data_IF_803264689605
#
_entry.id   IF_803264689605
#
_cell.length_a   1.000
_cell.length_b   1.000
_cell.length_c   1.000
_cell.angle_alpha   90.00
_cell.angle_beta   90.00
_cell.angle_gamma   90.00
#
_symmetry.space_group_name_H-M   'P 1'
#
loop_
_entity.id
_entity.type
_entity.pdbx_description
1 polymer ?
#
# COMPACT_ATOMS: atom_id res chain seq x y z
N UNK A 1 -55.35 21.59 13.31
CA UNK A 1 -55.79 19.87 12.15
C UNK A 1 -53.66 20.12 12.25
N UNK A 2 -53.26 19.31 13.17
CA UNK A 2 -53.07 18.03 13.07
C UNK A 2 -52.12 17.17 11.55
N UNK A 3 -50.67 17.35 12.02
CA UNK A 3 -49.75 15.81 12.13
C UNK A 3 -48.62 15.91 12.11
N UNK A 4 -48.45 15.28 13.47
CA UNK A 4 -46.83 15.38 14.17
C UNK A 4 -46.63 14.01 13.45
N UNK A 5 -45.14 13.64 12.71
CA UNK A 5 -44.47 12.54 12.69
C UNK A 5 -43.71 12.20 13.24
N UNK A 6 -44.00 11.42 14.52
CA UNK A 6 -43.05 10.79 15.75
C UNK A 6 -42.45 9.43 15.09
N UNK A 7 -40.95 9.60 15.22
CA UNK A 7 -39.98 8.09 14.04
C UNK A 7 -39.36 7.29 15.56
N UNK A 8 -39.54 6.84 16.67
CA UNK A 8 -38.75 6.02 17.67
C UNK A 8 -37.72 5.36 16.56
N UNK A 9 -36.48 5.39 17.18
CA UNK A 9 -35.58 4.12 17.21
C UNK A 9 -35.50 3.37 18.17
N UNK A 10 -35.51 1.55 17.53
CA UNK A 10 -35.86 0.53 18.74
C UNK A 10 -34.34 0.47 19.55
N UNK A 11 -34.58 -0.09 20.80
CA UNK A 11 -33.22 -0.21 22.03
C UNK A 11 -33.23 -1.52 21.57
N UNK A 12 -32.17 -2.01 21.04
CA UNK A 12 -31.40 -3.97 21.11
C UNK A 12 -30.96 -3.83 22.41
N UNK A 13 -31.04 -5.37 23.01
CA UNK A 13 -30.40 -5.48 24.17
C UNK A 13 -28.99 -6.08 24.14
N UNK A 14 -28.37 -6.19 25.12
CA UNK A 14 -26.84 -6.78 25.65
C UNK A 14 -27.01 -8.21 25.08
N UNK A 15 -26.14 -8.53 24.65
CA UNK A 15 -25.26 -9.59 24.54
C UNK A 15 -24.10 -9.89 25.81
N UNK A 16 -24.36 -10.68 27.24
CA UNK A 16 -23.06 -10.75 27.68
C UNK A 16 -22.46 -12.28 27.77
N UNK A 17 -21.38 -12.63 28.00
CA UNK A 17 -20.69 -14.18 28.40
C UNK A 17 -19.80 -14.68 27.55
N UNK A 18 -18.68 -15.66 27.30
CA UNK A 18 -17.77 -15.42 28.54
C UNK A 18 -16.79 -15.80 27.50
N UNK A 19 -15.41 -15.61 27.43
CA UNK A 19 -14.24 -15.87 27.35
C UNK A 19 -13.77 -16.31 28.40
N UNK A 20 -13.60 -18.09 28.28
CA UNK A 20 -12.60 -18.60 29.33
C UNK A 20 -11.57 -19.12 28.36
N UNK A 21 -10.67 -19.11 28.73
CA UNK A 21 -9.32 -19.64 28.12
C UNK A 21 -8.12 -19.78 29.08
N UNK A 22 -7.82 -21.35 28.97
CA UNK A 22 -6.91 -21.66 29.94
C UNK A 22 -5.47 -21.42 30.58
N UNK A 23 -4.57 -21.52 31.26
CA UNK A 23 -3.32 -21.92 31.43
C UNK A 23 -2.53 -22.86 30.46
N UNK A 24 -1.61 -22.22 29.95
CA UNK A 24 -0.42 -23.20 29.50
C UNK A 24 0.46 -22.73 30.27
N UNK A 25 1.22 -23.85 30.76
CA UNK A 25 2.24 -24.02 31.54
C UNK A 25 4.08 -23.89 30.84
N UNK A 26 4.71 -23.43 31.68
CA UNK A 26 6.29 -23.30 31.41
C UNK A 26 6.92 -24.56 30.70
N UNK A 27 8.07 -23.98 30.04
CA UNK A 27 8.83 -25.05 30.02
C UNK A 27 10.34 -24.05 29.75
N UNK A 28 11.23 -23.48 30.97
CA UNK A 28 12.48 -23.06 30.91
C UNK A 28 13.60 -23.90 30.13
N UNK A 29 14.98 -23.10 29.91
CA UNK A 29 15.95 -23.54 29.27
C UNK A 29 17.00 -22.85 30.16
N UNK A 30 17.71 -23.26 31.63
CA UNK A 30 19.06 -22.70 32.24
C UNK A 30 19.78 -22.42 31.35
N UNK A 31 20.85 -21.30 31.84
CA UNK A 31 22.47 -20.93 31.71
C UNK A 31 23.02 -20.87 30.52
N UNK A 32 24.15 -20.17 30.44
CA UNK A 32 25.30 -20.66 30.09
C UNK A 32 25.84 -18.91 29.38
N UNK A 33 27.05 -18.99 30.16
CA UNK A 33 27.59 -17.48 30.32
C UNK A 33 28.94 -17.19 29.46
N UNK A 34 29.50 -16.23 29.27
CA UNK A 34 30.55 -15.33 29.32
C UNK A 34 31.27 -14.43 28.68
N UNK A 35 32.02 -13.64 29.11
CA UNK A 35 32.99 -12.69 28.03
C UNK A 35 32.98 -11.75 26.58
N UNK A 36 33.37 -10.76 26.64
CA UNK A 36 34.60 -9.63 26.48
C UNK A 36 34.46 -8.75 26.63
N UNK A 37 34.43 -7.73 27.63
CA UNK A 37 34.74 -6.28 27.14
C UNK A 37 36.09 -5.83 26.36
N UNK A 38 35.76 -4.76 25.89
CA UNK A 38 36.71 -3.93 25.06
C UNK A 38 36.37 -2.46 24.80
N UNK A 39 36.72 -2.02 25.51
CA UNK A 39 36.82 -0.40 25.68
C UNK A 39 38.11 0.20 24.62
N UNK A 40 37.79 0.71 23.90
CA UNK A 40 38.69 1.62 22.59
C UNK A 40 38.50 3.10 22.97
N UNK A 41 39.41 3.47 23.80
CA UNK A 41 39.23 5.31 24.17
C UNK A 41 39.94 5.90 23.21
N UNK A 42 39.35 6.43 22.14
CA UNK A 42 39.38 7.59 20.72
C UNK A 42 39.43 8.53 21.40
N UNK A 43 40.51 9.69 21.56
CA UNK A 43 40.66 11.04 22.11
C UNK A 43 41.52 11.08 20.59
N UNK A 44 40.35 12.39 20.00
CA UNK A 44 40.64 13.92 19.02
C UNK A 44 40.22 15.18 19.73
N UNK A 45 41.26 16.16 19.14
CA UNK A 45 41.01 16.95 19.68
C UNK A 45 40.11 18.04 18.79
N UNK A 46 39.84 19.04 19.93
CA UNK A 46 39.03 20.35 19.59
C UNK A 46 39.74 21.13 18.23
N UNK A 47 39.06 21.23 17.58
CA UNK A 47 38.58 22.67 16.57
C UNK A 47 37.94 23.47 17.05
N UNK A 48 38.69 24.59 17.59
CA UNK A 48 37.82 26.03 17.50
C UNK A 48 38.12 27.07 16.09
N UNK A 49 37.24 27.80 16.02
CA UNK A 49 37.39 28.88 15.16
C UNK A 49 36.69 28.51 13.69
N UNK A 50 35.91 29.45 13.38
CA UNK A 50 35.39 30.90 13.20
C UNK A 50 33.74 30.84 12.75
N UNK A 51 33.31 32.24 13.38
CA UNK A 51 32.14 32.89 12.73
C UNK A 51 32.41 33.15 11.41
N UNK A 52 31.36 33.13 10.38
CA UNK A 52 31.77 34.29 9.22
C UNK A 52 30.61 34.57 8.83
N UNK A 53 30.84 36.02 9.70
CA UNK A 53 29.93 37.17 8.89
C UNK A 53 30.06 37.35 7.99
N UNK A 54 28.41 37.21 7.22
CA UNK A 54 27.90 37.23 5.48
C UNK A 54 27.62 38.95 5.27
N UNK A 55 28.62 40.06 4.49
CA UNK A 55 28.35 40.99 4.26
C UNK A 55 27.53 40.62 2.64
N UNK A 56 26.89 41.61 2.54
CA UNK A 56 26.38 41.94 1.16
C UNK A 56 26.89 42.43 0.05
N UNK A 57 27.21 41.74 -1.23
CA UNK A 57 27.80 42.47 -2.19
C UNK A 57 27.29 43.63 -2.61
N UNK A 58 28.11 44.85 -2.64
CA UNK A 58 28.22 46.37 -3.49
C UNK A 58 28.33 45.90 -4.56
N UNK A 59 27.64 46.30 -5.84
CA UNK A 59 27.99 46.69 -7.19
C UNK A 59 28.95 47.22 -7.37
N UNK A 60 29.83 46.48 -8.17
CA UNK A 60 30.65 47.41 -8.70
C UNK A 60 30.96 47.17 -10.29
N UNK A 61 31.20 48.17 -11.32
CA UNK A 61 31.77 48.20 -12.42
C UNK A 61 32.84 47.95 -12.47
N UNK A 62 32.92 47.54 -13.76
CA UNK A 62 34.08 47.49 -14.44
C UNK A 62 34.27 46.31 -15.59
N UNK A 63 34.02 47.00 -16.65
CA UNK A 63 35.23 47.62 -17.79
C UNK A 63 36.17 45.99 -17.98
N UNK A 64 36.08 46.13 -19.84
CA UNK A 64 36.59 44.79 -20.55
C UNK A 64 37.83 45.12 -20.71
N UNK A 65 38.37 43.78 -20.51
CA UNK A 65 39.66 43.50 -20.81
C UNK A 65 39.83 41.99 -21.58
N UNK A 66 41.09 42.05 -22.44
CA UNK A 66 41.39 41.19 -23.60
C UNK A 66 40.97 39.95 -22.97
N UNK A 67 40.70 38.37 -24.21
CA UNK A 67 41.03 37.10 -24.10
C UNK A 67 42.30 36.71 -24.25
N UNK A 68 43.13 35.92 -22.91
CA UNK A 68 44.19 35.59 -22.73
C UNK A 68 43.89 34.01 -22.98
N UNK A 69 45.17 33.41 -23.79
CA UNK A 69 44.74 31.61 -24.38
C UNK A 69 45.14 31.07 -23.69
N UNK A 70 44.01 30.36 -23.14
CA UNK A 70 43.69 29.43 -21.91
C UNK A 70 44.05 28.18 -23.23
N UNK A 71 45.48 27.66 -22.61
CA UNK A 71 46.07 26.03 -22.72
C UNK A 71 45.01 25.03 -22.18
N UNK A 72 44.44 24.01 -22.72
CA UNK A 72 43.44 23.36 -21.87
C UNK A 72 44.42 21.74 -22.09
N UNK A 73 44.96 22.06 -20.89
CA UNK A 73 45.84 20.51 -20.07
C UNK A 73 44.13 19.64 -19.81
N UNK A 74 44.36 18.47 -20.74
CA UNK A 74 43.31 17.32 -20.77
C UNK A 74 43.67 16.32 -19.57
N UNK A 75 43.48 16.22 -18.49
CA UNK A 75 43.57 15.10 -17.36
C UNK A 75 43.24 13.88 -18.09
N UNK A 76 44.73 13.42 -18.08
CA UNK A 76 44.80 11.37 -18.37
C UNK A 76 43.89 10.89 -17.38
N UNK A 77 42.89 10.01 -18.38
CA UNK A 77 42.09 8.75 -17.60
C UNK A 77 42.83 8.30 -17.27
N UNK A 78 42.48 7.62 -16.13
CA UNK A 78 42.88 5.94 -15.23
C UNK A 78 41.84 4.96 -15.92
N UNK A 79 42.56 3.99 -16.08
CA UNK A 79 41.80 3.06 -17.01
C UNK A 79 40.92 2.24 -15.84
N UNK A 80 39.81 1.31 -16.21
CA UNK A 80 39.11 0.73 -15.10
C UNK A 80 39.32 -1.01 -15.30
N UNK A 81 40.13 -0.93 -13.65
CA UNK A 81 39.79 -2.27 -13.45
C UNK A 81 38.75 -2.88 -12.93
N UNK A 82 38.12 -3.78 -13.00
CA UNK A 82 36.92 -4.67 -12.89
C UNK A 82 37.13 -5.48 -11.07
N UNK A 83 35.91 -4.62 -10.86
CA UNK A 83 35.48 -5.87 -9.71
C UNK A 83 34.07 -5.15 -8.51
N UNK A 84 32.74 -4.93 -9.57
CA UNK A 84 31.79 -4.89 -8.88
C UNK A 84 31.56 -6.10 -8.59
N UNK A 85 31.57 -6.32 -7.09
CA UNK A 85 30.76 -7.16 -6.26
C UNK A 85 29.35 -6.76 -6.56
N UNK A 86 28.92 -7.37 -7.10
CA UNK A 86 27.49 -7.70 -7.08
C UNK A 86 26.72 -7.79 -5.72
N UNK A 87 26.62 -6.20 -5.18
CA UNK A 87 25.55 -6.05 -4.46
C UNK A 87 24.11 -6.37 -4.52
N UNK A 88 23.85 -8.37 -4.51
CA UNK A 88 22.54 -8.19 -4.86
C UNK A 88 21.46 -7.88 -3.36
N UNK A 89 21.14 -5.78 -3.35
CA UNK A 89 20.32 -5.93 -2.60
C UNK A 89 19.39 -7.14 -2.52
N UNK A 90 19.37 -7.36 -0.62
CA UNK A 90 18.72 -7.81 0.12
C UNK A 90 17.25 -6.70 0.21
N UNK A 91 16.66 -6.45 -1.18
CA UNK A 91 15.17 -6.42 -0.65
C UNK A 91 14.83 -7.71 0.06
N UNK A 92 14.74 -6.80 1.60
CA UNK A 92 13.50 -7.52 2.67
C UNK A 92 12.15 -7.59 1.91
N UNK A 93 11.82 -8.05 1.07
CA UNK A 93 10.29 -8.78 0.66
C UNK A 93 9.95 -9.54 2.11
N UNK A 94 9.06 -8.74 2.82
CA UNK A 94 7.95 -8.67 3.63
C UNK A 94 7.28 -10.19 2.56
N UNK A 95 7.25 -11.33 2.98
CA UNK A 95 6.72 -12.50 2.73
C UNK A 95 5.16 -12.09 2.03
N UNK A 96 4.87 -11.74 0.99
CA UNK A 96 4.09 -11.44 0.37
C UNK A 96 2.94 -12.30 1.36
N UNK A 97 2.00 -11.73 2.17
CA UNK A 97 1.05 -12.33 3.06
C UNK A 97 0.25 -12.71 1.97
N UNK A 98 0.46 -14.26 1.78
CA UNK A 98 -0.29 -14.92 0.70
C UNK A 98 -1.70 -14.36 0.89
N UNK A 99 -2.08 -13.59 0.07
CA UNK A 99 -3.38 -13.88 -0.34
C UNK A 99 -3.99 -14.65 -0.71
N UNK A 100 -4.54 -15.86 0.43
CA UNK A 100 -4.96 -16.88 0.31
C UNK A 100 -6.59 -16.02 -0.33
N UNK A 101 -6.47 -16.93 -1.33
CA UNK A 101 -7.74 -16.21 -2.32
C UNK A 101 -9.08 -16.90 -1.09
N UNK A 102 -10.06 -16.04 -0.86
CA UNK A 102 -11.05 -16.41 -0.02
C UNK A 102 -11.60 -17.95 -0.48
N UNK A 103 -11.22 -18.97 -0.11
CA UNK A 103 -11.51 -20.61 -0.48
C UNK A 103 -12.99 -20.21 -0.79
N UNK A 104 -13.31 -20.17 -2.22
CA UNK A 104 -14.02 -20.80 -3.02
C UNK A 104 -14.90 -21.91 -2.09
N UNK A 105 -16.28 -22.01 -1.80
CA UNK A 105 -16.22 -22.81 -1.03
C UNK A 105 -16.31 -23.96 -1.93
N UNK A 106 -15.01 -25.18 -2.37
CA UNK A 106 -15.14 -26.32 -2.56
C UNK A 106 -16.23 -27.10 -3.10
N UNK A 107 -17.00 -26.58 -3.95
CA UNK A 107 -17.88 -27.12 -5.08
C UNK A 107 -17.36 -28.91 -4.97
N UNK A 108 -18.66 -29.90 -4.91
CA UNK A 108 -18.01 -31.22 -4.37
C UNK A 108 -17.30 -31.64 -5.70
N UNK A 109 -15.99 -32.03 -5.43
CA UNK A 109 -14.98 -32.66 -6.61
C UNK A 109 -15.67 -33.75 -7.13
N UNK A 110 -16.13 -33.39 -8.63
CA UNK A 110 -16.77 -34.35 -9.34
C UNK A 110 -16.03 -36.01 -8.98
N UNK A 111 -16.59 -36.47 -8.09
CA UNK A 111 -16.63 -38.15 -8.20
C UNK A 111 -16.21 -38.79 -9.58
N UNK A 112 -15.43 -39.67 -9.27
CA UNK A 112 -14.92 -40.60 -10.29
C UNK A 112 -16.26 -40.91 -10.81
N UNK A 113 -16.45 -41.55 -12.45
CA UNK A 113 -17.67 -42.03 -13.14
C UNK A 113 -17.83 -43.28 -11.68
N UNK A 114 -18.68 -42.86 -10.94
CA UNK A 114 -19.32 -44.32 -10.23
C UNK A 114 -19.70 -45.77 -11.22
N UNK A 115 -18.90 -46.75 -11.68
CA UNK A 115 -19.20 -47.75 -12.43
C UNK A 115 -21.05 -47.40 -12.39
N UNK A 116 -21.68 -47.72 -13.07
CA UNK A 116 -23.17 -47.47 -13.46
C UNK A 116 -23.14 -48.80 -13.31
N UNK A 117 -24.12 -49.53 -12.34
CA UNK A 117 -24.26 -50.88 -12.45
C UNK A 117 -25.40 -51.31 -13.79
N UNK A 118 -24.73 -51.90 -14.42
CA UNK A 118 -25.65 -52.46 -16.01
C UNK A 118 -27.33 -52.85 -14.91
N UNK A 119 -28.22 -52.49 -15.28
CA UNK A 119 -29.73 -52.67 -15.29
C UNK A 119 -29.65 -54.36 -15.67
N UNK A 120 -30.16 -55.16 -14.08
CA UNK A 120 -30.39 -56.43 -14.49
C UNK A 120 -31.36 -56.55 -15.52
N UNK A 121 -31.04 -57.73 -16.46
CA UNK A 121 -31.69 -58.18 -17.53
C UNK A 121 -33.50 -58.68 -16.99
N UNK A 122 -34.03 -57.64 -16.83
CA UNK A 122 -35.67 -58.13 -16.65
C UNK A 122 -36.07 -58.93 -17.48
N UNK A 123 -36.29 -60.15 -17.86
CA UNK A 123 -37.61 -60.21 -17.84
C UNK A 123 -38.50 -60.86 -19.28
N UNK A 124 -38.30 -61.70 -19.97
CA UNK A 124 -39.72 -61.88 -20.85
C UNK A 124 -40.93 -61.28 -20.22
N UNK A 125 -40.95 -60.75 -20.54
CA UNK A 125 -42.90 -59.90 -20.34
C UNK A 125 -43.81 -60.34 -21.39
N UNK A 126 -44.49 -61.24 -21.33
CA UNK A 126 -45.77 -61.22 -22.10
C UNK A 126 -46.25 -60.82 -22.62
N UNK A 127 -46.37 -61.17 -24.07
CA UNK A 127 -47.02 -61.38 -25.37
C UNK A 127 -48.78 -61.43 -24.94
N UNK A 128 -49.45 -60.09 -24.09
CA UNK A 128 -51.03 -60.33 -23.92
C UNK A 128 -51.68 -60.26 -24.88
N UNK A 129 -52.21 -60.70 -26.14
CA UNK A 129 -52.99 -60.12 -27.17
C UNK A 129 -53.99 -59.82 -26.59
N UNK A 130 -54.98 -58.43 -26.93
CA UNK A 130 -56.06 -58.09 -26.49
C UNK A 130 -57.21 -59.23 -27.09
N UNK A 131 -58.07 -59.56 -26.57
CA UNK A 131 -59.31 -60.19 -26.90
C UNK A 131 -60.10 -59.55 -28.13
N UNK A 132 -60.34 -60.30 -28.85
CA UNK A 132 -61.34 -59.73 -30.17
C UNK A 132 -62.91 -59.02 -29.95
N UNK A 133 -62.24 -57.79 -29.63
CA UNK A 133 -63.70 -56.74 -29.69
C UNK A 133 -64.05 -56.74 -30.89
N UNK A 134 -65.59 -56.79 -31.14
CA UNK A 134 -66.38 -56.60 -32.15
C UNK A 134 -65.77 -55.29 -33.45
N UNK A 135 -65.63 -55.35 -34.95
CA UNK A 135 -65.23 -54.62 -35.94
C UNK A 135 -65.88 -53.34 -35.65
N UNK A 136 -65.48 -51.98 -35.24
CA UNK A 136 -66.42 -50.94 -35.45
C UNK A 136 -66.62 -50.54 -36.83
N UNK A 137 -67.50 -50.34 -37.82
CA UNK A 137 -67.80 -49.95 -38.79
C UNK A 137 -66.84 -49.25 -39.59
N UNK A 138 -67.00 -49.28 -40.95
CA UNK A 138 -65.61 -48.41 -41.53
C UNK A 138 -66.78 -46.73 -41.71
N UNK A 139 -66.02 -45.73 -40.60
CA UNK A 139 -66.27 -44.64 -40.90
C UNK A 139 -65.24 -44.08 -41.55
N UNK A 140 -66.00 -43.36 -42.83
CA UNK A 140 -64.53 -42.96 -44.16
C UNK A 140 -64.03 -42.16 -43.58
N UNK A 141 -62.75 -42.13 -43.51
CA UNK A 141 -61.47 -41.37 -43.09
C UNK A 141 -61.38 -39.76 -43.56
N UNK A 142 -61.51 -38.80 -43.19
CA UNK A 142 -61.00 -37.43 -43.50
C UNK A 142 -59.64 -37.73 -43.33
N UNK A 143 -58.90 -38.42 -42.56
CA UNK A 143 -57.61 -38.17 -41.73
C UNK A 143 -56.25 -37.96 -42.39
N UNK A 144 -56.02 -37.89 -43.84
CA UNK A 144 -55.02 -37.96 -44.78
C UNK A 144 -54.96 -36.52 -45.06
N UNK A 145 -56.19 -35.66 -44.85
CA UNK A 145 -55.74 -34.14 -45.41
C UNK A 145 -54.72 -33.80 -44.04
N UNK A 146 -55.33 -34.20 -43.11
CA UNK A 146 -54.37 -33.15 -41.60
C UNK A 146 -53.43 -33.74 -41.73
N UNK A 147 -52.77 -35.00 -42.10
CA UNK A 147 -51.68 -35.32 -41.67
C UNK A 147 -50.38 -34.47 -42.78
N UNK A 148 -51.13 -34.17 -44.11
CA UNK A 148 -50.29 -33.36 -44.99
C UNK A 148 -49.95 -32.15 -44.45
N UNK A 149 -50.87 -31.26 -43.92
CA UNK A 149 -50.84 -29.81 -43.15
C UNK A 149 -49.96 -29.71 -42.13
N UNK A 150 -50.32 -31.04 -41.58
CA UNK A 150 -49.27 -31.33 -40.22
C UNK A 150 -47.55 -31.40 -40.49
N UNK A 151 -47.19 -31.83 -41.75
CA UNK A 151 -46.25 -32.41 -41.90
C UNK A 151 -45.71 -31.32 -42.63
N UNK A 152 -46.77 -30.09 -43.17
CA UNK A 152 -45.86 -28.65 -43.72
C UNK A 152 -45.73 -28.00 -42.49
N UNK A 153 -46.86 -27.92 -41.69
CA UNK A 153 -46.04 -27.16 -40.47
C UNK A 153 -45.38 -27.26 -39.59
N UNK A 154 -44.99 -28.87 -39.33
CA UNK A 154 -43.15 -29.19 -39.05
C UNK A 154 -42.31 -28.75 -39.38
N UNK A 155 -42.34 -28.89 -40.91
CA UNK A 155 -41.27 -28.51 -42.24
C UNK A 155 -41.00 -27.00 -41.81
N UNK A 156 -41.99 -25.96 -41.64
CA UNK A 156 -41.90 -24.59 -41.35
C UNK A 156 -41.55 -23.93 -40.40
N UNK A 157 -41.65 -25.22 -39.26
CA UNK A 157 -41.06 -24.72 -37.42
C UNK A 157 -39.86 -25.53 -37.52
N UNK A 158 -39.98 -26.60 -38.38
CA UNK A 158 -37.97 -26.69 -38.62
C UNK A 158 -36.94 -25.71 -39.01
N UNK A 159 -37.50 -25.51 -39.97
CA UNK A 159 -37.06 -24.04 -41.01
C UNK A 159 -36.75 -22.98 -40.23
N UNK A 160 -38.36 -22.62 -39.65
CA UNK A 160 -38.17 -21.16 -38.50
C UNK A 160 -36.91 -21.34 -37.80
N UNK A 161 -36.68 -22.53 -36.83
CA UNK A 161 -35.79 -22.80 -35.85
C UNK A 161 -34.66 -22.90 -36.07
N UNK A 162 -34.50 -23.60 -37.48
CA UNK A 162 -32.88 -23.64 -38.31
C UNK A 162 -32.42 -21.75 -38.19
N UNK A 163 -33.46 -21.64 -38.47
CA UNK A 163 -33.19 -19.60 -39.24
C UNK A 163 -32.90 -19.22 -37.81
N UNK A 164 -33.53 -19.42 -36.68
CA UNK A 164 -33.57 -18.23 -35.39
C UNK A 164 -32.24 -19.23 -34.68
N UNK A 165 -31.97 -20.45 -35.08
CA UNK A 165 -30.16 -20.82 -34.39
C UNK A 165 -29.20 -20.01 -35.14
N UNK A 166 -29.33 -19.81 -36.62
CA UNK A 166 -27.81 -19.19 -37.55
C UNK A 166 -28.29 -18.21 -36.72
N UNK A 167 -29.28 -17.11 -36.46
CA UNK A 167 -29.35 -15.79 -36.17
C UNK A 167 -28.77 -16.05 -34.93
N UNK A 168 -29.33 -16.88 -33.92
CA UNK A 168 -28.34 -16.12 -33.10
C UNK A 168 -26.66 -17.12 -32.98
N UNK A 169 -26.17 -18.28 -33.54
CA UNK A 169 -24.89 -18.63 -33.86
C UNK A 169 -24.48 -16.86 -34.21
N UNK A 170 -24.70 -16.09 -35.23
CA UNK A 170 -24.07 -15.07 -35.84
C UNK A 170 -23.96 -14.12 -34.77
N UNK A 171 -25.10 -13.65 -33.95
CA UNK A 171 -25.09 -12.97 -32.77
C UNK A 171 -23.96 -12.94 -32.24
N UNK A 172 -23.75 -14.37 -31.68
CA UNK A 172 -22.72 -14.85 -30.45
C UNK A 172 -21.46 -14.97 -31.56
N UNK A 173 -20.84 -14.60 -32.88
CA UNK A 173 -19.95 -14.79 -33.68
C UNK A 173 -19.16 -12.93 -33.36
N UNK A 174 -20.45 -11.87 -33.95
CA UNK A 174 -20.29 -10.54 -33.28
C UNK A 174 -19.95 -10.65 -32.02
N UNK A 175 -20.40 -10.77 -31.02
CA UNK A 175 -20.20 -10.82 -29.76
C UNK A 175 -18.70 -11.10 -28.81
N UNK A 176 -18.35 -12.83 -30.00
CA UNK A 176 -16.87 -12.96 -29.75
C UNK A 176 -16.05 -11.87 -30.39
N UNK A 177 -16.58 -11.77 -31.16
CA UNK A 177 -15.68 -10.85 -31.71
C UNK A 177 -15.70 -9.07 -31.48
N UNK A 178 -16.24 -8.59 -31.27
CA UNK A 178 -16.97 -7.53 -30.63
C UNK A 178 -15.70 -7.40 -29.02
N UNK A 179 -15.88 -8.80 -28.42
CA UNK A 179 -15.24 -8.88 -27.20
C UNK A 179 -13.50 -9.35 -27.45
N UNK A 180 -13.07 -9.88 -28.28
CA UNK A 180 -11.87 -9.86 -29.01
C UNK A 180 -11.20 -8.83 -29.34
N UNK A 181 -12.12 -7.68 -29.86
CA UNK A 181 -11.58 -6.57 -30.33
C UNK A 181 -11.32 -5.75 -29.37
N UNK A 182 -12.31 -5.44 -28.35
CA UNK A 182 -12.23 -4.82 -27.07
C UNK A 182 -11.18 -5.23 -26.18
N UNK A 183 -11.15 -7.06 -25.87
CA UNK A 183 -10.22 -7.20 -25.27
C UNK A 183 -8.59 -6.58 -26.26
N UNK A 184 -8.19 -6.86 -27.70
CA UNK A 184 -7.10 -6.21 -28.30
C UNK A 184 -6.60 -4.35 -28.02
N UNK A 185 -7.89 -3.98 -28.03
CA UNK A 185 -7.83 -2.43 -27.48
C UNK A 185 -7.06 -2.05 -26.55
N UNK A 186 -7.88 -2.61 -25.25
CA UNK A 186 -7.31 -2.54 -23.61
C UNK A 186 -6.45 -2.97 -23.86
N UNK A 187 -5.50 -4.12 -24.29
CA UNK A 187 -4.00 -4.54 -24.28
C UNK A 187 -3.25 -3.12 -25.22
N UNK A 188 -3.27 -2.81 -26.07
CA UNK A 188 -2.70 -1.69 -27.07
C UNK A 188 -2.71 -0.72 -26.29
N UNK A 189 -3.99 -0.39 -25.67
CA UNK A 189 -4.03 0.69 -24.63
C UNK A 189 -2.95 1.10 -23.20
N UNK A 190 -3.17 -0.43 -22.56
CA UNK A 190 -2.09 -0.87 -22.00
C UNK A 190 -0.93 -0.81 -21.94
N UNK A 191 -0.34 -1.49 -22.79
CA UNK A 191 1.24 -1.05 -23.28
C UNK A 191 1.21 0.16 -23.80
N UNK A 192 0.95 0.88 -24.33
CA UNK A 192 1.24 2.59 -24.18
C UNK A 192 1.17 3.26 -23.27
N UNK A 193 0.46 2.97 -22.27
CA UNK A 193 0.73 3.21 -20.84
C UNK A 193 1.81 2.78 -20.32
N UNK A 194 1.78 1.72 -19.82
CA UNK A 194 2.81 1.28 -19.25
C UNK A 194 4.40 1.77 -20.11
N UNK A 195 4.62 1.62 -21.79
CA UNK A 195 5.57 2.25 -22.49
C UNK A 195 6.04 4.07 -22.05
N UNK A 196 4.70 4.92 -21.94
CA UNK A 196 5.34 6.12 -21.46
C UNK A 196 5.77 6.33 -19.73
N UNK A 197 4.98 5.40 -19.07
CA UNK A 197 5.01 5.24 -17.84
C UNK A 197 6.59 4.67 -17.87
N UNK A 198 7.21 4.27 -18.23
CA UNK A 198 8.55 3.45 -18.40
C UNK A 198 9.79 4.79 -19.09
N UNK A 199 9.04 5.84 -20.01
CA UNK A 199 9.84 6.75 -20.59
C UNK A 199 9.55 8.09 -19.42
N UNK A 200 8.92 8.05 -18.87
CA UNK A 200 9.06 9.01 -17.74
C UNK A 200 9.88 8.72 -16.31
N UNK A 201 9.63 7.54 -16.37
CA UNK A 201 11.03 6.86 -15.24
C UNK A 201 11.99 6.95 -15.98
N UNK A 202 12.07 6.94 -16.91
CA UNK A 202 13.68 7.71 -17.54
C UNK A 202 13.93 8.84 -17.75
N UNK A 203 13.03 9.45 -17.68
CA UNK A 203 13.66 10.93 -17.81
C UNK A 203 13.70 11.22 -16.31
N UNK A 204 13.14 10.57 -15.27
CA UNK A 204 13.33 11.21 -14.14
C UNK A 204 14.70 10.29 -13.11
N UNK A 205 14.95 9.82 -13.82
CA UNK A 205 16.26 9.19 -13.80
C UNK A 205 17.05 9.64 -14.34
N UNK A 206 17.53 9.98 -15.35
CA UNK A 206 18.42 10.64 -16.13
C UNK A 206 18.70 12.14 -15.61
N UNK A 207 17.43 12.92 -15.37
CA UNK A 207 17.41 14.41 -14.09
C UNK A 207 18.49 14.11 -12.78
N UNK A 208 17.39 12.64 -12.61
CA UNK A 208 18.68 12.23 -10.90
C UNK A 208 19.83 12.23 -11.31
N UNK A 209 20.82 11.46 -11.80
CA UNK A 209 21.81 11.44 -12.43
C UNK A 209 22.52 12.67 -12.47
N UNK A 210 22.27 13.91 -12.84
CA UNK A 210 22.73 15.41 -13.11
C UNK A 210 22.67 15.54 -14.94
N UNK A 211 21.65 14.90 -15.27
CA UNK A 211 21.46 14.71 -16.76
C UNK A 211 20.49 16.15 -17.38
N UNK A 212 20.49 16.57 -18.40
CA UNK A 212 19.64 17.79 -18.88
C UNK A 212 18.76 17.05 -20.33
N UNK A 213 17.77 17.15 -20.08
CA UNK A 213 16.87 16.57 -21.38
C UNK A 213 17.36 17.44 -22.60
N UNK A 214 16.44 16.29 -23.52
CA UNK A 214 16.79 17.27 -25.23
C UNK A 214 15.41 16.90 -25.52
N UNK A 215 15.01 18.45 -26.37
CA UNK A 215 13.48 18.33 -27.63
C UNK A 215 13.94 17.21 -28.29
N UNK A 216 12.87 17.32 -29.50
CA UNK A 216 12.77 16.61 -30.80
C UNK A 216 13.70 16.97 -31.33
N UNK A 217 14.13 18.34 -31.43
CA UNK A 217 15.24 18.65 -32.58
C UNK A 217 16.83 18.23 -31.98
N UNK A 218 16.72 18.08 -30.73
CA UNK A 218 18.09 17.38 -29.84
C UNK A 218 18.50 18.69 -29.21
N UNK A 219 17.84 19.91 -29.15
CA UNK A 219 18.25 20.48 -28.57
C UNK A 219 18.06 20.87 -26.46
N UNK A 220 18.94 21.52 -25.78
CA UNK A 220 19.00 21.00 -24.60
C UNK A 220 17.66 21.57 -23.75
N UNK A 221 16.62 21.16 -23.59
CA UNK A 221 15.38 21.89 -22.45
C UNK A 221 15.67 21.68 -21.05
N UNK A 222 16.13 23.23 -20.89
CA UNK A 222 16.81 23.57 -19.42
C UNK A 222 15.50 23.86 -18.85
N UNK A 223 14.13 23.98 -19.47
CA UNK A 223 12.71 24.31 -18.90
C UNK A 223 12.00 23.06 -18.40
N UNK A 224 12.19 22.33 -18.80
CA UNK A 224 11.73 20.70 -18.79
C UNK A 224 12.57 20.43 -17.63
N UNK A 225 13.68 20.29 -17.78
CA UNK A 225 14.57 19.25 -16.96
C UNK A 225 14.33 19.98 -15.48
N UNK A 226 14.37 21.45 -15.71
CA UNK A 226 14.07 22.09 -14.22
C UNK A 226 12.88 21.58 -13.52
N UNK A 227 12.02 21.75 -14.54
CA UNK A 227 10.35 21.41 -14.12
C UNK A 227 10.74 19.89 -13.51
N UNK A 228 11.06 19.02 -14.08
CA UNK A 228 11.41 17.54 -13.70
C UNK A 228 11.92 17.86 -12.31
N UNK A 229 13.31 18.37 -12.48
CA UNK A 229 13.84 18.67 -10.56
C UNK A 229 13.10 19.04 -9.96
N UNK A 230 12.45 19.89 -9.84
CA UNK A 230 11.78 20.79 -8.97
C UNK A 230 10.53 19.67 -8.38
N UNK A 231 9.57 19.21 -9.15
CA UNK A 231 8.61 17.75 -8.73
C UNK A 231 10.06 16.86 -8.02
N UNK A 232 10.99 16.65 -8.70
CA UNK A 232 11.91 15.56 -7.78
C UNK A 232 12.18 15.94 -6.49
N UNK A 233 12.58 17.24 -6.69
CA UNK A 233 12.96 17.72 -5.21
C UNK A 233 11.78 17.88 -4.02
N UNK A 234 10.54 17.95 -4.59
CA UNK A 234 9.09 18.04 -3.73
C UNK A 234 8.99 16.60 -3.53
N UNK A 235 9.25 15.45 -4.19
CA UNK A 235 8.45 14.35 -3.80
C UNK A 235 9.64 13.93 -3.10
N UNK A 236 11.11 13.72 -3.06
CA UNK A 236 12.32 13.65 -2.15
C UNK A 236 11.67 14.29 -0.86
N UNK A 237 11.66 15.81 -0.58
CA UNK A 237 11.02 16.29 0.49
C UNK A 237 9.74 15.42 1.02
N UNK A 238 8.66 15.34 0.71
CA UNK A 238 7.59 14.70 0.92
C UNK A 238 8.09 13.24 1.44
N UNK A 239 8.75 12.61 0.68
CA UNK A 239 9.21 10.86 1.18
C UNK A 239 9.81 10.97 2.93
N UNK A 240 11.02 12.41 2.72
CA UNK A 240 11.68 12.24 3.93
C UNK A 240 10.57 12.36 5.20
N UNK A 241 10.07 13.49 4.74
CA UNK A 241 8.84 14.15 5.74
C UNK A 241 7.87 12.90 6.01
N UNK A 242 7.45 11.92 5.19
CA UNK A 242 6.61 10.33 5.59
C UNK A 242 7.45 9.59 6.44
N UNK A 243 8.63 9.29 6.00
CA UNK A 243 9.68 8.58 6.39
C UNK A 243 10.11 8.80 7.68
N UNK A 244 10.22 10.38 8.17
CA UNK A 244 10.36 10.75 9.40
C UNK A 244 9.22 10.68 10.18
N UNK A 245 8.16 11.27 10.10
CA UNK A 245 7.01 10.60 10.99
C UNK A 245 6.43 8.92 11.29
N UNK A 246 6.83 7.83 10.30
CA UNK A 246 6.48 6.97 9.97
C UNK A 246 7.33 5.99 11.02
N UNK A 247 9.17 6.71 10.79
CA UNK A 247 9.87 6.13 11.89
C UNK A 247 9.44 6.76 13.29
N UNK A 248 9.06 7.81 13.94
CA UNK A 248 8.30 8.60 15.16
C UNK A 248 7.07 7.23 15.31
N UNK A 249 6.45 7.23 14.04
CA UNK A 249 5.28 6.25 14.86
C UNK A 249 5.46 4.73 15.06
N UNK A 250 6.43 4.37 14.73
CA UNK A 250 7.08 3.28 15.05
C UNK A 250 7.66 2.89 16.08
N UNK A 251 8.67 3.69 16.25
CA UNK A 251 9.33 4.31 17.93
C UNK A 251 8.55 4.37 19.21
N UNK A 252 7.40 4.48 18.56
CA UNK A 252 6.24 5.04 19.63
C UNK A 252 5.38 3.74 19.93
N UNK A 253 5.05 3.21 18.73
CA UNK A 253 4.52 1.21 19.04
C UNK A 253 5.74 0.24 19.49
N UNK A 254 7.21 0.40 19.64
CA UNK A 254 8.62 -0.40 19.86
C UNK A 254 8.30 0.15 21.96
N UNK A 255 8.84 1.37 21.90
CA UNK A 255 8.57 1.68 23.15
C UNK A 255 6.87 1.15 24.13
N UNK A 256 5.69 1.42 23.79
CA UNK A 256 4.62 0.85 24.28
C UNK A 256 4.93 -0.61 24.10
N UNK A 257 5.00 -1.71 23.53
CA UNK A 257 4.96 -2.74 23.02
C UNK A 257 5.87 -3.66 24.06
N UNK A 258 7.15 -3.02 23.71
CA UNK A 258 8.23 -3.22 25.03
C UNK A 258 7.75 -3.24 26.20
N UNK A 259 6.39 -2.45 26.84
CA UNK A 259 6.08 -2.79 28.40
C UNK A 259 5.08 -3.94 28.57
N UNK A 260 4.73 -4.73 27.53
CA UNK A 260 3.74 -5.79 28.10
C UNK A 260 4.15 -7.23 28.24
N UNK A 261 5.81 -7.47 28.45
CA UNK A 261 6.67 -8.92 28.42
C UNK A 261 7.21 -8.35 30.05
N UNK A 262 7.31 -9.60 30.62
CA UNK A 262 8.53 -9.82 31.81
C UNK A 262 9.53 -9.43 31.47
N UNK A 263 9.95 -9.09 30.37
CA UNK A 263 11.69 -8.63 30.64
C UNK A 263 11.34 -6.98 29.96
N UNK A 264 10.87 -6.30 30.40
CA UNK A 264 10.87 -5.02 29.73
C UNK A 264 12.54 -4.01 30.25
N UNK A 265 12.76 -4.14 29.17
CA UNK A 265 13.66 -3.42 29.17
C UNK A 265 14.02 -1.56 29.54
N UNK A 266 15.42 -1.53 30.27
CA UNK A 266 15.31 -0.22 30.63
C UNK A 266 15.22 0.96 29.71
N UNK A 267 14.40 1.68 29.48
CA UNK A 267 14.09 2.75 29.20
C UNK A 267 15.11 3.98 29.52
N UNK A 268 16.03 4.72 28.71
CA UNK A 268 16.72 5.39 28.22
C UNK A 268 16.31 7.27 28.00
N UNK A 269 16.11 7.73 28.07
CA UNK A 269 15.65 9.29 27.15
C UNK A 269 15.45 9.07 25.72
N UNK A 270 16.97 9.06 25.00
CA UNK A 270 17.21 9.04 24.05
C UNK A 270 16.30 7.48 23.20
N UNK A 271 15.50 6.82 23.74
CA UNK A 271 14.75 5.88 23.26
C UNK A 271 13.19 6.21 23.22
N UNK A 272 12.87 7.33 23.44
CA UNK A 272 11.79 7.87 23.64
C UNK A 272 11.65 8.61 22.89
N UNK A 273 10.90 8.28 21.43
CA UNK A 273 10.73 8.64 20.37
C UNK A 273 9.65 10.55 20.42
N UNK A 274 11.04 11.53 20.43
CA UNK A 274 10.05 12.91 21.04
C UNK A 274 10.31 13.44 19.45
N UNK A 275 8.84 14.12 19.28
CA UNK A 275 8.88 15.50 18.40
C UNK A 275 9.32 16.18 17.67
N UNK A 276 10.68 15.90 18.00
CA UNK A 276 11.87 17.11 17.39
C UNK A 276 13.20 16.44 16.95
N UNK A 277 13.31 15.21 16.78
CA UNK A 277 14.39 14.25 16.74
C UNK A 277 14.79 14.57 15.10
N UNK A 278 15.66 15.28 15.12
CA UNK A 278 16.54 15.11 13.43
C UNK A 278 17.38 14.22 13.09
N UNK A 279 16.95 13.42 11.88
CA UNK A 279 18.11 12.17 12.05
C UNK A 279 19.35 12.43 12.05
N UNK A 280 19.86 11.49 13.46
CA UNK A 280 21.19 10.99 13.50
C UNK A 280 21.77 11.99 14.35
N UNK A 281 21.17 12.59 15.14
CA UNK A 281 21.48 13.68 16.35
C UNK A 281 20.92 13.28 17.81
N UNK A 282 22.08 12.94 18.77
CA UNK A 282 21.56 12.98 20.06
C UNK A 282 20.60 13.86 20.83
N UNK A 283 19.39 13.31 20.94
CA UNK A 283 18.40 14.29 21.45
C UNK A 283 18.64 14.94 22.74
N UNK A 284 18.97 16.18 22.86
CA UNK A 284 19.25 16.69 24.77
C UNK A 284 17.42 17.53 24.66
N UNK A 285 17.26 17.79 26.33
CA UNK A 285 15.95 18.60 26.65
C UNK A 285 15.57 20.10 26.06
N UNK A 286 16.48 20.79 26.17
CA UNK A 286 17.24 21.67 25.11
C UNK A 286 16.44 21.73 23.72
N UNK A 287 16.88 20.81 23.18
CA UNK A 287 16.55 20.31 21.94
C UNK A 287 14.83 20.79 21.48
N UNK A 288 13.90 20.14 22.86
CA UNK A 288 12.68 20.35 22.57
C UNK A 288 12.05 21.78 22.78
N UNK A 289 12.34 22.63 22.10
CA UNK A 289 11.87 23.79 21.51
C UNK A 289 10.27 23.94 20.86
N UNK A 290 9.42 25.22 21.06
CA UNK A 290 8.28 25.18 20.54
C UNK A 290 8.47 24.76 18.90
N UNK A 291 9.26 25.43 18.30
CA UNK A 291 9.12 25.61 16.94
C UNK A 291 9.82 24.50 16.43
N UNK A 292 10.57 23.50 17.00
CA UNK A 292 10.90 22.21 16.72
C UNK A 292 9.90 21.18 16.37
N UNK A 293 8.96 21.15 18.19
CA UNK A 293 8.17 20.86 17.87
C UNK A 293 6.70 21.38 17.00
N UNK A 294 6.79 22.04 16.67
CA UNK A 294 5.56 22.62 15.84
C UNK A 294 5.84 22.14 14.63
N UNK A 295 7.45 22.31 13.58
CA UNK A 295 7.84 22.06 12.99
C UNK A 295 7.34 20.93 12.66
N UNK A 296 8.09 20.08 12.95
CA UNK A 296 7.63 18.35 12.82
C UNK A 296 6.11 18.08 13.20
N UNK A 297 5.51 18.25 13.85
CA UNK A 297 4.12 17.67 13.94
C UNK A 297 3.37 18.15 12.36
N UNK A 298 3.75 19.67 12.29
CA UNK A 298 2.82 19.98 11.01
C UNK A 298 3.52 20.27 9.71
N UNK A 299 4.55 20.04 9.60
CA UNK A 299 5.30 19.63 8.66
C UNK A 299 4.89 18.24 7.61
N UNK A 300 4.22 17.41 8.26
CA UNK A 300 3.36 15.72 7.71
C UNK A 300 2.22 16.46 7.30
N UNK A 301 1.54 17.87 7.15
CA UNK A 301 0.43 18.02 7.20
C UNK A 301 0.52 18.80 5.68
N UNK A 302 1.72 18.91 4.93
CA UNK A 302 2.10 20.04 4.09
C UNK A 302 2.56 18.76 2.74
N UNK A 303 2.25 17.46 2.91
CA UNK A 303 2.73 16.41 2.12
C UNK A 303 0.89 15.98 1.77
N UNK A 304 1.40 16.05 0.09
CA UNK A 304 0.36 15.77 -0.73
C UNK A 304 -0.41 14.78 -0.12
N UNK A 305 -2.19 14.57 0.06
CA UNK A 305 -3.10 13.97 -0.04
C UNK A 305 -3.17 13.79 1.35
N UNK A 306 -2.54 14.50 2.63
CA UNK A 306 -2.56 14.44 3.53
C UNK A 306 -4.23 14.79 4.55
N UNK A 307 -5.05 13.97 5.13
CA UNK A 307 -6.61 13.99 5.48
C UNK A 307 -6.22 14.94 6.72
N UNK A 308 -5.64 14.36 7.63
CA UNK A 308 -5.50 14.87 9.16
C UNK A 308 -5.39 16.52 9.14
N UNK A 309 -6.51 17.18 10.11
CA UNK A 309 -6.45 18.53 10.26
C UNK A 309 -5.33 19.22 11.19
N UNK A 310 -4.97 20.25 11.12
CA UNK A 310 -3.80 20.97 12.10
C UNK A 310 -4.74 20.30 13.85
N UNK A 311 -6.33 20.82 13.87
CA UNK A 311 -6.37 20.59 15.00
C UNK A 311 -6.51 18.86 15.64
N UNK A 312 -6.90 18.30 14.56
CA UNK A 312 -6.83 16.62 15.36
C UNK A 312 -5.31 16.12 15.17
N UNK A 313 -4.66 16.69 15.14
CA UNK A 313 -2.92 16.29 14.54
C UNK A 313 -2.87 16.66 16.53
N UNK A 314 -2.60 17.72 16.45
CA UNK A 314 -2.52 18.68 17.81
C UNK A 314 -2.98 17.81 19.15
N UNK A 315 -4.35 17.62 18.92
CA UNK A 315 -5.30 16.81 19.80
C UNK A 315 -5.10 15.37 20.58
N UNK A 316 -4.92 14.37 19.04
CA UNK A 316 -4.14 13.01 19.53
C UNK A 316 -2.80 12.86 19.78
N UNK A 317 -1.86 14.16 19.29
CA UNK A 317 -0.59 14.46 20.35
C UNK A 317 -0.84 15.00 21.41
N UNK A 318 -1.36 15.37 22.14
CA UNK A 318 -1.67 15.99 22.93
C UNK A 318 -2.38 14.83 24.49
N UNK A 319 -3.07 13.52 23.48
CA UNK A 319 -3.84 13.01 24.42
C UNK A 319 -2.62 11.46 24.78
N UNK A 320 -1.76 11.31 23.74
CA UNK A 320 -0.70 10.83 23.45
C UNK A 320 0.44 11.36 24.85
N UNK A 321 0.45 12.60 24.70
CA UNK A 321 1.82 13.19 25.76
C UNK A 321 1.07 13.43 27.32
N UNK A 322 -0.34 13.69 27.43
CA UNK A 322 -0.67 13.60 28.59
C UNK A 322 -0.14 12.73 29.56
N UNK A 323 0.68 13.27 30.77
CA UNK A 323 1.32 12.75 31.97
C UNK A 323 0.78 11.65 32.34
N UNK A 324 -0.45 11.28 32.62
CA UNK A 324 -1.51 10.09 32.66
C UNK A 324 -0.50 8.87 32.25
N UNK A 325 -1.12 9.37 30.54
CA UNK A 325 -0.08 7.96 29.66
C UNK A 325 1.18 7.59 29.63
N UNK A 326 1.96 8.82 30.31
CA UNK A 326 3.17 8.47 30.59
C UNK A 326 3.83 7.93 31.61
N UNK A 327 3.15 8.09 32.68
CA UNK A 327 3.41 6.94 33.89
C UNK A 327 4.01 5.82 33.83
N UNK A 328 3.71 5.46 32.79
CA UNK A 328 3.92 3.61 32.03
C UNK A 328 5.08 3.49 31.42
N UNK A 329 5.70 4.72 31.27
CA UNK A 329 6.86 4.75 30.52
C UNK A 329 7.55 5.50 31.58
N UNK A 330 7.38 5.95 32.27
CA UNK A 330 8.81 6.44 33.17
C UNK A 330 8.83 5.78 34.38
N UNK A 331 7.70 4.81 34.36
CA UNK A 331 7.89 3.41 35.75
C UNK A 331 9.37 2.70 35.13
N UNK A 332 9.44 2.62 33.48
CA UNK A 332 10.43 2.05 33.23
C UNK A 332 11.82 2.73 33.18
N UNK A 333 11.95 4.36 33.25
CA UNK A 333 13.16 4.89 32.57
C UNK A 333 14.06 4.78 33.59
N UNK A 334 15.56 4.87 33.36
CA UNK A 334 16.26 4.32 33.91
C UNK A 334 16.36 5.51 34.90
N UNK A 335 16.78 5.68 36.12
CA UNK A 335 16.38 6.62 37.24
C UNK A 335 17.66 7.70 37.11
N UNK A 336 18.84 7.73 35.91
CA UNK A 336 19.39 8.83 36.13
C UNK A 336 18.84 9.80 35.29
N UNK A 337 17.68 9.35 34.18
CA UNK A 337 17.26 9.64 33.03
C UNK A 337 15.47 10.42 33.28
N UNK A 338 15.36 9.78 34.28
CA UNK A 338 13.70 10.12 35.42
C UNK A 338 13.41 11.84 35.08
N UNK A 339 14.32 12.62 35.75
CA UNK A 339 13.99 14.18 35.71
C UNK A 339 14.34 14.56 33.77
N UNK A 340 15.28 14.02 33.38
CA UNK A 340 15.58 14.84 31.75
C UNK A 340 14.09 14.68 31.33
N UNK A 341 13.35 13.13 31.30
CA UNK A 341 12.31 12.60 30.98
C UNK A 341 10.95 13.56 31.43
N UNK A 342 11.22 13.53 32.25
CA UNK A 342 9.51 14.29 33.16
C UNK A 342 9.62 16.06 32.23
N UNK A 343 10.92 16.60 32.09
CA UNK A 343 11.47 17.74 31.66
C UNK A 343 10.80 17.43 30.20
N UNK A 344 11.14 16.87 29.18
CA UNK A 344 10.87 16.42 27.89
C UNK A 344 9.32 16.50 28.03
N UNK A 345 8.87 15.74 28.90
CA UNK A 345 7.06 15.73 28.59
C UNK A 345 6.50 17.05 29.28
N UNK A 346 7.02 17.72 30.18
CA UNK A 346 6.34 18.60 30.43
C UNK A 346 6.30 19.94 29.32
N UNK A 347 7.88 20.23 28.45
CA UNK A 347 8.57 21.27 27.61
C UNK A 347 7.28 20.66 26.34
N UNK A 348 7.06 19.56 26.00
CA UNK A 348 6.30 19.00 24.87
C UNK A 348 4.54 19.27 24.92
N UNK A 349 4.28 19.11 26.32
CA UNK A 349 2.60 19.39 26.88
C UNK A 349 2.82 20.65 26.64
N UNK A 350 3.58 21.66 26.89
CA UNK A 350 3.53 23.25 27.44
C UNK A 350 3.00 23.73 25.75
N UNK A 351 4.30 23.09 24.90
CA UNK A 351 4.51 23.55 23.21
C UNK A 351 2.94 23.01 23.26
N UNK A 352 2.33 21.92 23.04
CA UNK A 352 1.25 21.22 22.68
C UNK A 352 -0.16 22.47 23.04
N UNK A 353 -0.22 22.40 24.44
CA UNK A 353 -1.14 23.51 24.79
C UNK A 353 -1.41 24.78 24.27
N UNK A 354 0.15 25.58 24.10
CA UNK A 354 0.57 26.63 23.33
C UNK A 354 -0.20 26.56 22.07
N UNK A 355 0.20 25.51 20.92
CA UNK A 355 -0.54 25.16 19.92
C UNK A 355 -2.18 24.84 19.96
N UNK A 356 -2.52 24.34 20.54
CA UNK A 356 -4.20 24.00 20.43
C UNK A 356 -4.86 25.08 21.12
N UNK A 357 -4.34 25.71 22.16
CA UNK A 357 -4.89 27.44 22.25
C UNK A 357 -4.97 28.40 20.98
N UNK A 358 -4.33 27.94 19.89
CA UNK A 358 -3.97 29.06 18.75
C UNK A 358 -4.80 28.16 17.08
N UNK A 359 -5.51 26.85 17.59
CA UNK A 359 -6.49 26.54 16.35
C UNK A 359 -7.88 26.34 17.16
#
# INVERSE_FOLDING_TARGET
MCASSSTSPAVSPHARRDNLFHPTTFATPTAGPSTTTSTLTSTLPHASCALFEFDPPTATSASASSPGKLTIHTPTSPSPSPAVALWTSNASTKPARRYRPPEEPLGPTPSPPRAVPYPPSYGMGYLAFPPAGPSPKSEVLPHLQADEEEAERQRQRRQERERTELELERERERERQAEAEARARARTEKARQEAEAEARRGEEAWVRSGGVLRDARGRRDLARTEAVRAELRLRDWEERVRARWEAYEGGWRALLGAGAGAGAGEVRFRDIPWPAAVDGEEMEVGDLTPGRVEEFLLEGLRVRGCTVTRRERVRSSLLRWHPDKMTGVLARVVQEDVEKVREGIRAITECLQALNART
#
